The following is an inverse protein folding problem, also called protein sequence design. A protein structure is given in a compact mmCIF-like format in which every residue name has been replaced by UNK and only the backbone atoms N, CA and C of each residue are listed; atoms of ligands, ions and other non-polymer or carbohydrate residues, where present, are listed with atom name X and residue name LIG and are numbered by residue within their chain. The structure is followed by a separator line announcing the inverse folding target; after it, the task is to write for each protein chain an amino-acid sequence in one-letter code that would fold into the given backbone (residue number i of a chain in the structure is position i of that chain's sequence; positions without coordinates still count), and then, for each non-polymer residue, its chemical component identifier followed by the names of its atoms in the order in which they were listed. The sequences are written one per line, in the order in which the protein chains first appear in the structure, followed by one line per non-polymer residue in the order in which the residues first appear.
data_IF_758590145231
#
_entry.id   IF_758590145231
#
_cell.length_a   1.000
_cell.length_b   1.000
_cell.length_c   1.000
_cell.angle_alpha   90.00
_cell.angle_beta   90.00
_cell.angle_gamma   90.00
#
_symmetry.space_group_name_H-M   'P 1'
#
loop_
_entity.id
_entity.type
_entity.pdbx_description
1 polymer ?
#
# COMPACT_ATOMS: atom_id res chain seq x y z
N UNK A 1 21.88 20.31 -3.33
CA UNK A 1 20.50 19.75 -2.69
C UNK A 1 20.05 18.42 -3.79
N UNK A 2 19.69 17.63 -2.98
CA UNK A 2 18.86 16.60 -4.02
C UNK A 2 17.34 16.97 -4.58
N UNK A 3 17.77 17.25 -5.59
CA UNK A 3 16.72 18.09 -6.66
C UNK A 3 15.93 16.81 -7.18
N UNK A 4 15.13 16.00 -6.10
CA UNK A 4 13.86 15.45 -6.71
C UNK A 4 12.67 16.05 -7.99
N UNK A 5 12.05 15.71 -9.06
CA UNK A 5 11.57 16.29 -9.53
C UNK A 5 10.24 16.47 -8.72
N UNK A 6 9.32 17.75 -8.95
CA UNK A 6 8.49 17.75 -8.11
C UNK A 6 6.82 17.08 -9.15
N UNK A 7 7.22 16.23 -9.65
CA UNK A 7 6.48 15.46 -10.15
C UNK A 7 6.50 14.42 -9.85
N UNK A 8 7.63 13.70 -9.32
CA UNK A 8 8.15 12.46 -8.64
C UNK A 8 7.41 12.84 -6.78
N UNK A 9 7.86 13.84 -6.42
CA UNK A 9 7.35 13.95 -5.41
C UNK A 9 5.65 13.90 -4.82
N UNK A 10 5.19 14.47 -6.46
CA UNK A 10 3.75 14.27 -5.97
C UNK A 10 3.14 12.90 -6.57
N UNK A 11 3.68 12.32 -7.27
CA UNK A 11 3.42 10.73 -7.45
C UNK A 11 3.67 10.05 -5.85
N UNK A 12 4.95 10.15 -5.50
CA UNK A 12 4.85 9.39 -4.38
C UNK A 12 3.62 9.76 -2.90
N UNK A 13 3.47 11.07 -2.92
CA UNK A 13 2.58 11.51 -1.71
C UNK A 13 0.89 11.35 -2.38
N UNK A 14 0.71 10.59 -3.70
CA UNK A 14 -0.67 10.71 -4.28
C UNK A 14 -0.53 8.97 -3.74
N UNK A 15 0.86 8.39 -3.75
CA UNK A 15 0.80 7.11 -3.76
C UNK A 15 0.93 6.58 -2.09
N UNK A 16 1.15 7.04 -1.16
CA UNK A 16 1.15 6.94 0.05
C UNK A 16 -0.41 7.49 0.59
N UNK A 17 -0.81 8.20 -0.16
CA UNK A 17 -2.25 8.67 0.39
C UNK A 17 -3.66 7.30 -0.17
N UNK A 18 -3.13 6.99 -1.11
CA UNK A 18 -3.59 6.34 -1.94
C UNK A 18 -3.82 4.65 -0.92
N UNK A 19 -2.47 4.15 -0.57
CA UNK A 19 -2.16 3.01 0.54
C UNK A 19 -2.46 3.03 1.48
N UNK A 20 -2.71 3.67 2.41
CA UNK A 20 -3.74 5.08 3.22
C UNK A 20 -5.02 4.10 3.00
N UNK A 21 -6.01 4.76 2.14
CA UNK A 21 -6.93 4.39 1.48
C UNK A 21 -7.17 3.06 1.76
N UNK A 22 -6.42 2.39 0.73
CA UNK A 22 -6.41 1.19 0.44
C UNK A 22 -6.33 0.26 1.79
N UNK A 23 -5.14 0.49 2.88
CA UNK A 23 -5.32 -0.45 4.39
C UNK A 23 -6.53 -0.09 5.13
N UNK A 24 -7.08 1.31 4.92
CA UNK A 24 -8.10 1.78 5.68
C UNK A 24 -9.58 1.02 5.34
N UNK A 25 -9.59 0.98 3.76
CA UNK A 25 -10.88 0.01 2.87
C UNK A 25 -9.99 -1.54 3.55
N UNK A 26 -9.60 -2.28 3.54
CA UNK A 26 -9.30 -3.20 3.80
C UNK A 26 -9.51 -3.97 5.58
N UNK A 27 -9.21 -2.78 6.66
CA UNK A 27 -9.77 -3.09 7.56
C UNK A 27 -10.82 -3.16 7.63
N UNK A 28 -11.54 -1.94 7.17
CA UNK A 28 -13.61 -1.64 7.08
C UNK A 28 -14.15 -3.59 6.75
N UNK A 29 -13.02 -4.03 5.38
CA UNK A 29 -13.74 -4.62 4.62
C UNK A 29 -13.70 -6.38 5.79
N UNK A 30 -12.68 -6.61 6.34
CA UNK A 30 -12.17 -7.78 7.58
C UNK A 30 -13.21 -7.25 8.72
N UNK A 31 -13.36 -6.16 9.03
CA UNK A 31 -14.31 -5.67 10.16
C UNK A 31 -15.42 -6.22 10.00
N UNK A 32 -16.04 -5.87 8.95
CA UNK A 32 -17.48 -6.39 8.27
C UNK A 32 -17.63 -7.64 7.86
N UNK A 33 -16.64 -8.59 7.64
CA UNK A 33 -16.62 -9.56 7.36
C UNK A 33 -16.98 -10.76 8.36
N UNK A 34 -16.09 -10.32 9.54
CA UNK A 34 -16.20 -10.63 11.18
C UNK A 34 -17.51 -10.17 12.02
N UNK A 35 -18.20 -9.13 12.01
CA UNK A 35 -19.51 -8.64 11.87
C UNK A 35 -20.67 -9.31 11.56
N UNK A 36 -20.53 -9.62 9.93
CA UNK A 36 -21.82 -10.43 9.55
C UNK A 36 -21.58 -11.86 9.76
N UNK A 37 -20.45 -12.14 9.67
CA UNK A 37 -20.32 -13.84 9.98
C UNK A 37 -19.58 -14.44 10.68
N UNK A 38 -18.64 -13.55 11.98
CA UNK A 38 -17.71 -14.52 12.53
C UNK A 38 -16.55 -14.94 11.76
N UNK A 39 -15.85 -15.22 12.64
CA UNK A 39 -14.67 -16.00 12.24
C UNK A 39 -15.22 -17.66 12.20
N UNK A 40 -14.84 -18.21 11.03
CA UNK A 40 -15.32 -19.72 10.77
C UNK A 40 -14.44 -19.91 9.74
N UNK A 41 -14.38 -21.64 9.79
CA UNK A 41 -13.90 -21.76 8.50
C UNK A 41 -13.92 -21.66 6.79
N UNK A 42 -15.43 -21.30 6.83
CA UNK A 42 -15.81 -20.49 5.56
C UNK A 42 -15.42 -18.86 5.22
N UNK A 43 -14.73 -18.00 6.38
CA UNK A 43 -14.33 -17.19 5.66
C UNK A 43 -12.81 -16.98 6.34
N UNK A 44 -12.17 -17.80 6.21
CA UNK A 44 -10.53 -17.76 7.32
C UNK A 44 -9.95 -17.66 6.01
N UNK A 45 -9.90 -18.22 4.23
CA UNK A 45 -9.32 -17.84 3.61
C UNK A 45 -9.24 -16.53 3.13
N UNK A 46 -10.70 -15.83 3.26
CA UNK A 46 -10.81 -14.09 2.73
C UNK A 46 -10.02 -13.05 4.25
N UNK A 47 -9.71 -13.43 5.10
CA UNK A 47 -9.37 -13.36 6.52
C UNK A 47 -7.77 -13.29 5.92
N UNK A 48 -7.25 -14.35 5.80
CA UNK A 48 -5.72 -14.45 5.59
C UNK A 48 -5.41 -14.01 4.19
N UNK A 49 -6.50 -13.63 3.00
CA UNK A 49 -5.99 -12.69 1.83
C UNK A 49 -5.99 -11.08 2.59
N UNK A 50 -7.01 -10.85 2.83
CA UNK A 50 -6.28 -9.34 3.85
C UNK A 50 -5.68 -9.00 4.32
N UNK A 51 -5.26 -9.78 5.43
CA UNK A 51 -3.78 -9.50 6.34
C UNK A 51 -2.51 -9.76 5.50
N UNK A 52 -2.32 -10.80 4.32
CA UNK A 52 -1.71 -10.24 3.64
C UNK A 52 -1.44 -9.52 2.71
N UNK A 53 -2.53 -8.65 1.78
CA UNK A 53 -2.75 -7.82 1.56
C UNK A 53 -2.22 -6.08 2.26
N UNK A 54 -2.91 -6.58 3.50
CA UNK A 54 -2.37 -5.58 4.82
C UNK A 54 -1.05 -5.55 4.88
N UNK A 55 -0.85 -6.77 5.40
CA UNK A 55 1.54 -6.36 5.24
C UNK A 55 1.68 -5.80 3.96
N UNK A 56 1.25 -6.32 2.70
CA UNK A 56 2.01 -5.44 1.37
C UNK A 56 2.03 -3.98 1.31
N UNK A 57 0.53 -3.59 1.80
CA UNK A 57 0.72 -2.39 1.42
C UNK A 57 1.18 -1.15 2.30
N UNK A 58 1.52 -2.11 4.28
CA UNK A 58 1.89 -1.62 4.93
C UNK A 58 3.17 -1.41 4.56
N UNK A 59 3.97 -2.19 4.41
CA UNK A 59 5.72 -2.28 3.96
C UNK A 59 5.97 -1.63 2.75
N UNK A 60 5.23 -0.94 1.81
CA UNK A 60 5.13 -0.04 0.03
C UNK A 60 4.72 1.03 1.05
N UNK A 61 3.81 1.39 2.01
CA UNK A 61 3.75 3.07 1.87
C UNK A 61 4.80 3.21 3.36
N UNK A 62 5.81 2.08 3.84
CA UNK A 62 6.83 2.72 4.60
C UNK A 62 7.97 2.61 3.70
N UNK A 63 8.58 1.39 3.00
CA UNK A 63 9.27 1.97 2.01
C UNK A 63 9.15 2.93 1.21
N UNK A 64 8.34 3.54 0.79
CA UNK A 64 8.10 4.74 0.06
C UNK A 64 8.57 6.08 0.89
N UNK A 65 8.19 6.21 2.07
CA UNK A 65 8.32 7.28 3.25
C UNK A 65 10.12 7.41 3.72
N UNK A 66 10.67 6.40 3.51
CA UNK A 66 11.56 5.61 4.29
C UNK A 66 12.52 6.35 2.88
N UNK A 67 12.31 6.01 1.77
CA UNK A 67 13.58 5.86 1.04
C UNK A 67 13.22 7.48 0.40
N UNK A 68 12.62 8.20 0.68
CA UNK A 68 12.13 9.42 0.29
C UNK A 68 12.57 10.81 1.47
N UNK A 69 12.85 10.31 2.47
CA UNK A 69 13.18 10.61 3.34
C UNK A 69 14.53 10.88 3.09
N UNK A 70 15.32 9.89 3.19
CA UNK A 70 17.11 9.16 2.43
C UNK A 70 17.31 10.28 1.55
N UNK A 71 16.42 10.39 0.58
CA UNK A 71 16.77 11.52 -0.52
C UNK A 71 16.90 12.87 0.04
N UNK A 72 15.73 13.15 0.58
CA UNK A 72 15.65 14.74 1.27
C UNK A 72 17.06 14.73 1.83
N UNK A 73 17.81 13.89 2.87
CA UNK A 73 19.19 14.14 3.90
C UNK A 73 19.97 13.90 3.25
N UNK A 74 20.14 13.19 1.78
CA UNK A 74 21.55 13.39 1.35
C UNK A 74 21.90 14.60 0.59
N UNK A 75 23.05 15.22 1.15
CA UNK A 75 23.14 16.26 0.41
C UNK A 75 25.08 15.63 -0.10
N UNK A 76 25.33 16.71 -0.80
CA UNK A 76 24.39 17.60 -1.73
C UNK A 76 23.71 16.97 -3.11
N UNK A 77 23.75 15.35 -3.28
CA UNK A 77 23.02 15.04 -4.40
C UNK A 77 22.58 13.26 -3.57
N UNK A 78 21.26 13.40 -3.89
CA UNK A 78 21.42 11.71 -3.79
C UNK A 78 21.97 10.73 -4.52
N UNK A 79 22.76 9.79 -3.63
CA UNK A 79 23.02 8.44 -4.41
C UNK A 79 22.53 7.79 -5.43
N UNK A 80 22.80 7.90 -6.98
CA UNK A 80 22.36 7.00 -7.30
C UNK A 80 21.52 5.58 -7.38
N UNK A 81 21.96 4.93 -6.48
CA UNK A 81 21.32 3.38 -5.99
C UNK A 81 20.10 3.77 -5.21
N UNK A 82 19.82 4.99 -4.29
CA UNK A 82 18.96 5.19 -3.18
C UNK A 82 17.81 5.92 -4.60
N UNK A 83 18.43 6.70 -5.24
CA UNK A 83 17.29 7.40 -6.64
C UNK A 83 16.61 6.16 -7.67
N UNK A 84 17.28 4.88 -7.74
CA UNK A 84 16.60 3.93 -8.37
C UNK A 84 16.25 3.19 -7.32
N UNK A 85 16.21 3.03 -6.27
CA UNK A 85 15.16 2.10 -5.24
C UNK A 85 13.81 3.05 -4.81
N UNK A 86 13.98 4.22 -5.32
CA UNK A 86 13.01 5.20 -5.18
C UNK A 86 12.11 4.75 -6.42
N UNK A 87 12.30 5.07 -7.55
CA UNK A 87 12.13 4.50 -8.67
C UNK A 87 11.44 3.22 -8.93
N UNK A 88 11.95 2.10 -8.19
CA UNK A 88 11.69 0.82 -8.06
C UNK A 88 10.30 0.71 -7.13
N UNK A 89 10.56 1.76 -5.93
CA UNK A 89 9.37 0.97 -4.98
C UNK A 89 8.13 2.34 -5.24
N UNK A 90 8.62 2.90 -6.37
CA UNK A 90 7.03 3.93 -6.83
C UNK A 90 6.36 2.98 -7.61
N UNK A 91 7.31 1.93 -8.71
CA UNK A 91 6.69 0.79 -9.12
C UNK A 91 6.08 -0.10 -8.59
N UNK A 92 6.48 -0.79 -7.23
CA UNK A 92 6.05 -1.73 -6.24
C UNK A 92 4.93 -1.43 -5.92
N UNK A 93 4.75 0.07 -5.25
CA UNK A 93 3.44 0.60 -4.43
C UNK A 93 2.22 0.72 -5.42
N UNK A 94 2.25 0.92 -6.62
CA UNK A 94 1.48 1.07 -8.01
C UNK A 94 1.03 -0.61 -7.88
N UNK A 95 1.86 -1.38 -7.98
CA UNK A 95 1.19 -2.57 -8.61
C UNK A 95 0.71 -3.66 -7.39
N UNK A 96 1.24 -3.18 -6.21
CA UNK A 96 1.06 -3.38 -5.00
C UNK A 96 -0.59 -2.84 -4.85
N UNK A 97 -0.76 -1.49 -4.79
CA UNK A 97 -2.21 -0.84 -4.75
C UNK A 97 -2.99 -1.74 -5.40
N UNK A 98 -2.81 -1.57 -7.20
CA UNK A 98 -3.71 -2.01 -7.70
C UNK A 98 -4.53 -3.57 -7.41
N UNK A 99 -3.66 -4.48 -7.00
CA UNK A 99 -3.45 -5.96 -6.82
C UNK A 99 -4.43 -5.71 -5.47
N UNK A 100 -4.60 -5.02 -4.78
CA UNK A 100 -4.95 -4.99 -3.29
C UNK A 100 -6.22 -4.59 -3.52
N UNK A 101 -6.47 -3.64 -4.08
CA UNK A 101 -8.10 -2.92 -4.23
C UNK A 101 -8.55 -4.23 -5.52
N UNK A 102 -8.11 -4.80 -6.14
CA UNK A 102 -8.71 -6.13 -6.13
C UNK A 102 -9.17 -7.38 -5.43
N UNK A 103 -8.46 -7.50 -4.67
CA UNK A 103 -8.52 -8.52 -3.66
C UNK A 103 -10.10 -7.49 -2.96
N UNK A 104 -9.75 -6.55 -2.53
CA UNK A 104 -10.99 -5.95 -1.65
C UNK A 104 -11.78 -6.24 -2.05
N UNK A 105 -11.98 -5.73 -3.63
CA UNK A 105 -13.37 -5.85 -4.09
C UNK A 105 -14.06 -7.09 -4.38
N UNK A 106 -13.06 -8.06 -4.48
CA UNK A 106 -13.48 -9.62 -5.29
C UNK A 106 -13.95 -9.84 -3.21
N UNK A 107 -13.53 -10.12 -2.06
CA UNK A 107 -13.87 -10.48 -0.96
C UNK A 107 -15.39 -9.93 -0.35
N UNK A 108 -15.65 -8.59 -1.00
CA UNK A 108 -16.87 -7.45 -1.18
C UNK A 108 -17.89 -7.62 -1.15
N UNK A 109 -17.45 -8.62 -2.61
CA UNK A 109 -18.45 -9.09 -4.18
C UNK A 109 -18.78 -10.58 -3.48
N UNK A 110 -18.04 -11.50 -2.72
CA UNK A 110 -18.23 -12.87 -2.38
C UNK A 110 -18.85 -12.63 -1.40
N UNK A 111 -18.66 -11.97 -0.04
CA UNK A 111 -19.21 -12.14 1.07
C UNK A 111 -20.55 -11.14 0.77
N UNK A 112 -21.02 -10.43 0.12
CA UNK A 112 -21.97 -9.63 -0.09
C UNK A 112 -21.76 -7.81 0.77
N UNK A 113 -20.30 -7.73 1.34
CA UNK A 113 -20.28 -6.75 1.65
C UNK A 113 -20.58 -4.93 1.71
N UNK A 114 -20.70 -4.00 2.83
CA UNK A 114 -20.53 -2.50 1.99
C UNK A 114 -18.89 -2.11 1.71
#
# INVERSE_FOLDING_TARGET
MANLPDDILTTIFHLQRRLFQIIDRAKAAEFNLLQQYGEREATLPELEQIDNALERARTSYTRLGKLLLLVAESQPIANSATLKLLEQSIEIAEATADAIEATIQETKRNWNLP
#
